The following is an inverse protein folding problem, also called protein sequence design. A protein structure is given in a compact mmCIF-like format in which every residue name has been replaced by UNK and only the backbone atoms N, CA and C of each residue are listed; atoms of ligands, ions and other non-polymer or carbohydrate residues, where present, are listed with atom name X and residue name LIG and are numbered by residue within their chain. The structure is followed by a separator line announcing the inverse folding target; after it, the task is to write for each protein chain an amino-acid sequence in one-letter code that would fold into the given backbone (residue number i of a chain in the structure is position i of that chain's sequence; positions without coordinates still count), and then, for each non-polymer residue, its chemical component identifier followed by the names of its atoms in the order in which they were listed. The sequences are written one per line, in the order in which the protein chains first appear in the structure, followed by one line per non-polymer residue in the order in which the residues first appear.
data_IF_017875333318
#
_entry.id   IF_017875333318
#
_cell.length_a   1.000
_cell.length_b   1.000
_cell.length_c   1.000
_cell.angle_alpha   90.00
_cell.angle_beta   90.00
_cell.angle_gamma   90.00
#
_symmetry.space_group_name_H-M   'P 1'
#
loop_
_entity.id
_entity.type
_entity.pdbx_description
1 polymer ?
#
# COMPACT_ATOMS: atom_id res chain seq x y z
N UNK A 1 2.44 -40.05 18.68
CA UNK A 1 2.05 -38.76 18.90
C UNK A 1 2.27 -38.03 17.30
N UNK A 2 3.08 -38.69 16.14
CA UNK A 2 3.14 -38.43 14.93
C UNK A 2 2.04 -38.39 13.62
N UNK A 3 1.40 -39.68 14.27
CA UNK A 3 0.67 -40.31 13.01
C UNK A 3 -0.55 -39.69 13.04
N UNK A 4 -1.02 -39.34 14.49
CA UNK A 4 -2.30 -38.78 14.25
C UNK A 4 -2.22 -37.29 13.51
N UNK A 5 -1.00 -36.25 13.95
CA UNK A 5 -0.94 -35.29 13.15
C UNK A 5 -0.51 -35.29 12.14
N UNK A 6 -0.09 -36.37 10.82
CA UNK A 6 -0.02 -36.64 9.75
C UNK A 6 -1.16 -36.64 8.88
N UNK A 7 -1.50 -37.92 9.32
CA UNK A 7 -3.36 -37.59 8.95
C UNK A 7 -4.47 -36.51 9.25
N UNK A 8 -4.60 -35.87 10.11
CA UNK A 8 -4.65 -34.46 10.25
C UNK A 8 -4.55 -33.39 9.36
N UNK A 9 -2.88 -33.43 8.88
CA UNK A 9 -2.14 -32.73 8.27
C UNK A 9 -3.13 -32.36 6.56
N UNK A 10 -2.29 -34.15 6.29
CA UNK A 10 -3.15 -34.35 4.82
C UNK A 10 -4.39 -34.22 4.91
N UNK A 11 -5.29 -34.91 5.57
CA UNK A 11 -6.87 -33.96 5.65
C UNK A 11 -6.98 -32.76 4.87
N UNK A 12 -6.38 -32.00 5.69
CA UNK A 12 -6.52 -30.43 5.77
C UNK A 12 -5.63 -29.30 4.34
N UNK A 13 -4.30 -30.64 3.96
CA UNK A 13 -4.04 -30.06 3.18
C UNK A 13 -5.05 -30.71 1.88
N UNK A 14 -4.95 -32.05 1.74
CA UNK A 14 -6.33 -32.30 0.80
C UNK A 14 -7.39 -31.35 0.23
N UNK A 15 -8.12 -31.28 1.60
CA UNK A 15 -9.55 -30.41 1.36
C UNK A 15 -9.41 -28.74 1.25
N UNK A 16 -8.14 -27.86 1.58
CA UNK A 16 -7.97 -26.39 1.71
C UNK A 16 -7.02 -26.27 0.45
N UNK A 17 -5.72 -27.05 0.69
CA UNK A 17 -4.14 -26.42 0.04
C UNK A 17 -4.52 -26.88 -1.39
N UNK A 18 -4.76 -28.19 -1.41
CA UNK A 18 -4.42 -28.42 -2.77
C UNK A 18 -5.73 -27.85 -3.88
N UNK A 19 -6.60 -27.85 -3.57
CA UNK A 19 -8.09 -26.87 -4.34
C UNK A 19 -8.06 -25.60 -4.39
N UNK A 20 -7.16 -24.78 -3.14
CA UNK A 20 -6.25 -23.38 -3.92
C UNK A 20 -5.58 -23.83 -4.41
N UNK A 21 -4.47 -23.97 -4.56
CA UNK A 21 -2.97 -24.65 -5.79
C UNK A 21 -3.74 -24.74 -6.81
N UNK A 22 -4.77 -25.42 -7.40
CA UNK A 22 -5.26 -25.79 -8.82
C UNK A 22 -6.37 -24.62 -9.05
N UNK A 23 -6.71 -23.94 -7.98
CA UNK A 23 -7.64 -22.70 -8.48
C UNK A 23 -6.47 -21.59 -9.04
N UNK A 24 -5.67 -21.39 -8.17
CA UNK A 24 -4.57 -20.30 -8.64
C UNK A 24 -3.82 -20.58 -9.52
N UNK A 25 -3.70 -22.14 -10.07
CA UNK A 25 -2.95 -22.49 -11.02
C UNK A 25 -3.78 -22.00 -12.55
N UNK A 26 -5.57 -22.43 -12.22
CA UNK A 26 -6.09 -21.66 -13.19
C UNK A 26 -6.23 -20.72 -13.58
N UNK A 27 -6.29 -19.31 -12.54
CA UNK A 27 -5.98 -18.05 -13.01
C UNK A 27 -5.07 -17.84 -13.27
N UNK A 28 -3.80 -18.10 -13.25
CA UNK A 28 -2.13 -17.79 -13.80
C UNK A 28 -2.69 -18.15 -15.26
N UNK A 29 -2.94 -19.62 -15.68
CA UNK A 29 -3.61 -20.10 -17.08
C UNK A 29 -3.92 -19.04 -17.59
N UNK A 30 -4.77 -18.67 -17.13
CA UNK A 30 -5.97 -18.05 -17.76
C UNK A 30 -5.19 -16.04 -17.99
N UNK A 31 -4.41 -15.94 -17.16
CA UNK A 31 -3.83 -14.42 -16.98
C UNK A 31 -2.55 -14.86 -18.10
N UNK A 32 -1.99 -16.29 -18.45
CA UNK A 32 -1.24 -16.41 -19.31
C UNK A 32 0.28 -15.99 -18.77
N UNK A 33 0.36 -16.35 -17.55
CA UNK A 33 1.38 -16.37 -16.67
C UNK A 33 2.32 -17.28 -16.20
N UNK A 34 3.51 -17.33 -16.80
CA UNK A 34 4.48 -18.12 -16.89
C UNK A 34 4.87 -18.24 -15.61
N UNK A 35 5.69 -19.61 -15.35
CA UNK A 35 6.63 -20.12 -14.59
C UNK A 35 7.97 -19.13 -14.03
N UNK A 36 8.64 -18.50 -15.64
CA UNK A 36 9.45 -17.61 -15.35
C UNK A 36 8.79 -16.17 -15.19
N UNK A 37 7.86 -15.75 -14.86
CA UNK A 37 7.31 -14.35 -14.65
C UNK A 37 7.31 -14.19 -12.92
N UNK A 38 7.17 -15.39 -12.25
CA UNK A 38 7.39 -16.22 -10.93
C UNK A 38 8.55 -16.26 -10.62
N UNK A 39 9.94 -16.33 -11.06
CA UNK A 39 11.16 -16.21 -11.03
C UNK A 39 11.67 -14.65 -10.10
N UNK A 40 11.69 -15.02 -9.10
CA UNK A 40 12.54 -14.54 -8.45
C UNK A 40 13.97 -14.19 -8.81
N UNK A 41 14.54 -12.80 -9.77
CA UNK A 41 15.89 -13.31 -10.09
C UNK A 41 16.07 -11.93 -9.02
N UNK A 42 17.77 -12.71 -8.57
CA UNK A 42 18.47 -11.83 -7.49
C UNK A 42 19.12 -11.15 -8.83
N UNK A 43 19.22 -9.21 -8.24
CA UNK A 43 19.52 -8.44 -9.68
C UNK A 43 20.88 -8.25 -9.47
N UNK A 44 21.57 -9.04 -10.47
CA UNK A 44 23.12 -9.02 -10.69
C UNK A 44 23.20 -7.58 -11.18
N UNK A 45 24.06 -6.57 -9.79
CA UNK A 45 24.50 -5.37 -10.54
C UNK A 45 24.72 -4.88 -12.13
N UNK A 46 25.24 -6.30 -12.74
CA UNK A 46 25.99 -6.28 -13.86
C UNK A 46 24.84 -6.05 -14.81
N UNK A 47 23.71 -6.35 -14.87
CA UNK A 47 22.54 -6.23 -15.62
C UNK A 47 22.18 -4.48 -15.75
N UNK A 48 22.10 -3.78 -15.08
CA UNK A 48 22.00 -2.71 -14.93
C UNK A 48 22.46 -1.54 -15.60
N UNK A 49 23.69 -1.82 -16.21
CA UNK A 49 24.92 -1.40 -16.88
C UNK A 49 24.66 -0.66 -18.47
N UNK A 50 23.54 -1.41 -19.06
CA UNK A 50 23.40 -1.16 -20.57
C UNK A 50 22.18 -1.01 -21.03
N UNK A 51 20.80 -0.34 -20.38
CA UNK A 51 19.88 -0.18 -21.12
C UNK A 51 19.09 1.04 -20.02
N UNK A 52 19.84 1.71 -18.53
CA UNK A 52 19.07 2.42 -17.75
C UNK A 52 19.75 3.66 -17.65
N UNK A 53 19.89 4.62 -17.97
CA UNK A 53 20.17 6.13 -17.46
C UNK A 53 19.23 6.45 -17.60
N UNK A 54 18.02 6.45 -17.89
CA UNK A 54 16.28 7.19 -17.69
C UNK A 54 15.90 6.50 -16.90
N UNK A 55 15.53 5.51 -16.63
CA UNK A 55 14.76 5.20 -14.80
C UNK A 55 15.68 5.50 -13.95
N UNK A 56 16.94 5.27 -14.00
CA UNK A 56 17.61 5.93 -12.55
C UNK A 56 17.20 7.70 -12.07
N UNK A 57 16.89 7.98 -13.42
CA UNK A 57 16.74 9.61 -13.28
C UNK A 57 15.26 9.71 -12.83
N UNK A 58 14.35 8.57 -13.56
CA UNK A 58 12.55 8.47 -12.92
C UNK A 58 12.38 7.92 -11.51
N UNK A 59 13.38 7.03 -11.39
CA UNK A 59 13.25 6.73 -9.72
C UNK A 59 13.49 7.76 -8.65
N UNK A 60 14.53 8.31 -9.10
CA UNK A 60 15.00 9.88 -8.38
C UNK A 60 13.70 10.65 -8.69
N UNK A 61 13.27 11.01 -9.58
CA UNK A 61 12.24 11.94 -9.45
C UNK A 61 10.86 11.27 -8.37
N UNK A 62 10.33 9.90 -8.66
CA UNK A 62 9.16 9.80 -7.82
C UNK A 62 9.51 9.21 -6.23
N UNK A 63 10.56 9.16 -6.00
CA UNK A 63 10.81 9.16 -4.61
C UNK A 63 11.43 11.07 -4.15
N UNK A 64 11.54 11.56 -4.90
CA UNK A 64 11.29 13.23 -4.44
C UNK A 64 9.63 13.51 -4.35
N UNK A 65 8.69 13.25 -5.12
CA UNK A 65 8.11 13.53 -4.89
C UNK A 65 6.95 12.83 -4.27
N UNK A 66 7.39 11.36 -3.88
CA UNK A 66 6.74 11.38 -2.65
C UNK A 66 7.04 11.76 -1.54
N UNK A 67 8.46 12.29 -1.35
CA UNK A 67 8.69 12.92 0.08
C UNK A 67 8.32 14.44 -0.11
N UNK A 68 7.65 14.93 -1.29
CA UNK A 68 6.86 16.71 -1.03
C UNK A 68 5.30 16.16 -1.05
N UNK A 69 4.91 15.14 -1.21
CA UNK A 69 3.66 14.68 -1.02
C UNK A 69 3.40 14.52 0.40
N UNK A 70 4.31 13.76 1.15
CA UNK A 70 4.48 13.62 2.54
C UNK A 70 4.52 14.92 3.42
N UNK A 71 5.65 15.84 2.81
CA UNK A 71 5.91 16.74 3.55
C UNK A 71 3.97 18.13 3.65
N UNK A 72 3.74 17.80 2.21
CA UNK A 72 2.60 18.54 2.28
C UNK A 72 1.37 18.33 2.61
N UNK A 73 1.09 16.87 3.10
CA UNK A 73 0.38 16.43 4.10
C UNK A 73 0.45 16.32 5.58
N UNK A 74 2.19 16.82 6.30
CA UNK A 74 2.11 16.68 7.24
C UNK A 74 1.62 18.63 7.29
N UNK A 75 2.00 19.50 6.47
CA UNK A 75 2.00 20.68 6.55
C UNK A 75 0.26 20.67 6.68
N UNK A 76 -0.60 20.04 5.88
CA UNK A 76 -1.83 20.58 5.99
C UNK A 76 -2.56 19.50 6.95
N UNK A 77 -2.02 18.63 7.60
CA UNK A 77 -2.74 17.83 9.40
C UNK A 77 -2.59 19.19 10.06
N UNK A 78 -1.50 19.68 10.41
CA UNK A 78 -0.91 20.60 11.35
C UNK A 78 -1.27 22.03 11.27
N UNK A 79 -2.16 22.05 9.75
CA UNK A 79 -2.90 23.24 9.63
C UNK A 79 -4.27 22.83 10.00
N UNK A 80 -4.31 22.26 9.61
CA UNK A 80 -6.02 21.40 10.04
C UNK A 80 -6.15 21.39 11.36
N UNK A 81 -5.69 21.10 11.80
CA UNK A 81 -5.48 21.41 13.80
C UNK A 81 -5.74 22.68 14.20
N UNK A 82 -4.36 23.21 13.74
CA UNK A 82 -4.74 24.62 13.86
C UNK A 82 -5.60 25.51 13.70
N UNK A 83 -6.50 25.00 12.43
CA UNK A 83 -7.45 26.06 11.98
C UNK A 83 -8.96 25.36 13.31
N UNK A 84 -8.99 24.47 13.38
CA UNK A 84 -10.01 23.74 14.34
C UNK A 84 -9.78 24.08 15.60
N UNK A 85 -8.21 24.42 15.89
CA UNK A 85 -8.40 25.37 17.72
C UNK A 85 -8.31 26.55 17.58
N UNK A 86 -8.06 27.55 16.70
CA UNK A 86 -8.78 28.54 16.47
C UNK A 86 -10.45 28.92 16.53
N UNK A 87 -11.02 27.74 15.31
CA UNK A 87 -12.47 27.75 15.99
C UNK A 87 -13.42 27.20 17.53
N UNK A 88 -12.40 26.21 17.40
CA UNK A 88 -12.72 25.86 19.38
C UNK A 88 -12.54 27.10 20.40
N UNK A 89 -11.40 27.12 20.09
CA UNK A 89 -11.46 28.37 21.11
C UNK A 89 -12.05 29.65 20.68
N UNK A 90 -12.89 30.29 19.95
CA UNK A 90 -13.80 31.14 19.51
C UNK A 90 -12.62 32.09 19.17
N UNK A 91 -11.64 32.10 18.63
CA UNK A 91 -10.86 33.19 18.38
C UNK A 91 -10.96 33.82 16.82
N UNK A 92 -11.70 33.01 16.11
CA UNK A 92 -12.27 33.39 14.96
C UNK A 92 -13.69 33.78 14.61
N UNK A 93 -14.67 33.19 15.62
CA UNK A 93 -16.20 33.21 15.97
C UNK A 93 -16.50 34.79 16.43
N UNK A 94 -15.73 35.46 16.82
CA UNK A 94 -16.13 37.01 17.39
C UNK A 94 -16.70 37.77 16.42
N UNK A 95 -16.37 37.80 15.27
CA UNK A 95 -17.16 38.63 14.13
C UNK A 95 -18.47 38.06 13.53
N UNK A 96 -18.96 36.62 13.73
CA UNK A 96 -19.85 35.86 13.34
C UNK A 96 -21.01 36.00 14.49
N UNK A 97 -21.92 37.05 14.11
CA UNK A 97 -23.03 37.09 14.57
C UNK A 97 -23.81 35.45 14.54
N UNK A 98 -23.92 34.57 15.22
CA UNK A 98 -24.05 33.60 15.06
C UNK A 98 -25.51 33.46 16.21
N UNK A 99 -25.68 34.16 17.17
CA UNK A 99 -27.20 34.30 18.06
C UNK A 99 -28.49 34.39 17.00
N UNK A 100 -29.13 32.91 17.04
CA UNK A 100 -30.17 33.09 16.62
C UNK A 100 -30.96 33.96 17.59
N UNK A 101 -32.02 35.09 17.09
CA UNK A 101 -32.19 35.78 18.03
C UNK A 101 -33.71 34.79 18.04
N UNK A 102 -34.12 34.30 19.20
CA UNK A 102 -34.94 33.39 20.37
C UNK A 102 -36.23 34.52 19.73
N UNK A 103 -36.88 34.03 18.91
CA UNK A 103 -38.10 34.76 18.83
C UNK A 103 -39.58 34.17 19.90
#
# INVERSE_FOLDING_TARGET
MNELWMFCFDALKKEFWIKRCNEVNEIEQSLGIKKSDKRVRKFKAKDIESEDKNLENQKKKLKIDAKYKKRENNIKLVTKNRIISRFTEGKDTKSWNLMPKLV
#
